data_IF_800613112355
#
_entry.id   IF_800613112355
#
_cell.length_a   1.000
_cell.length_b   1.000
_cell.length_c   1.000
_cell.angle_alpha   90.00
_cell.angle_beta   90.00
_cell.angle_gamma   90.00
#
_symmetry.space_group_name_H-M   'P 1'
#
loop_
_entity.id
_entity.type
_entity.pdbx_description
1 polymer ?
#
# COMPACT_ATOMS: atom_id res chain seq x y z
N UNK A 1 -29.12 53.59 -27.69
CA UNK A 1 -28.37 52.99 -26.81
C UNK A 1 -28.80 51.83 -26.58
N UNK A 2 -30.01 51.36 -26.38
CA UNK A 2 -29.88 49.53 -26.44
C UNK A 2 -29.22 48.66 -26.77
N UNK A 3 -28.40 49.12 -28.24
CA UNK A 3 -27.75 47.92 -28.86
C UNK A 3 -26.57 48.15 -28.25
N UNK A 4 -25.65 49.09 -27.77
CA UNK A 4 -24.67 49.33 -27.27
C UNK A 4 -24.56 48.29 -25.67
N UNK A 5 -25.99 48.17 -24.88
CA UNK A 5 -26.22 47.90 -23.87
C UNK A 5 -25.85 46.51 -24.04
N UNK A 6 -26.98 45.75 -25.16
CA UNK A 6 -27.37 44.32 -25.57
C UNK A 6 -25.63 43.68 -25.83
N UNK A 7 -24.75 44.53 -26.60
CA UNK A 7 -22.96 44.25 -26.96
C UNK A 7 -22.27 43.55 -25.39
N UNK A 8 -22.38 45.07 -24.69
CA UNK A 8 -21.86 45.12 -23.66
C UNK A 8 -22.11 43.86 -22.79
N UNK A 9 -23.43 43.35 -22.34
CA UNK A 9 -23.44 42.06 -21.78
C UNK A 9 -23.66 40.76 -22.24
N UNK A 10 -23.67 40.95 -24.01
CA UNK A 10 -22.93 39.64 -24.62
C UNK A 10 -21.27 39.42 -24.20
N UNK A 11 -20.74 40.61 -24.20
CA UNK A 11 -19.49 40.65 -24.20
C UNK A 11 -19.02 40.20 -22.39
N UNK A 12 -19.46 40.81 -20.93
CA UNK A 12 -19.55 39.79 -19.98
C UNK A 12 -19.97 38.91 -20.16
N UNK A 13 -21.32 38.16 -20.44
CA UNK A 13 -21.16 37.06 -20.51
C UNK A 13 -20.18 35.84 -21.12
N UNK A 14 -20.08 36.45 -22.59
CA UNK A 14 -18.83 35.20 -22.84
C UNK A 14 -17.32 35.12 -21.77
N UNK A 15 -17.16 36.18 -21.35
CA UNK A 15 -16.26 36.10 -20.43
C UNK A 15 -16.29 35.54 -19.26
N UNK A 16 -17.51 35.51 -18.81
CA UNK A 16 -18.13 35.13 -17.20
C UNK A 16 -18.13 33.54 -17.39
N UNK A 17 -18.55 32.99 -18.51
CA UNK A 17 -18.42 31.47 -19.29
C UNK A 17 -17.07 31.15 -19.33
N UNK A 18 -16.33 31.86 -20.16
CA UNK A 18 -14.43 31.31 -20.56
C UNK A 18 -14.33 30.91 -18.97
N UNK A 19 -14.38 31.96 -18.35
CA UNK A 19 -13.96 32.22 -17.00
C UNK A 19 -14.35 30.81 -15.73
N UNK A 20 -15.57 30.56 -16.09
CA UNK A 20 -15.99 29.37 -15.49
C UNK A 20 -15.70 28.51 -15.58
N UNK A 21 -15.69 27.84 -16.90
CA UNK A 21 -15.30 27.10 -17.80
C UNK A 21 -14.07 26.26 -17.60
N UNK A 22 -12.71 27.96 -17.45
CA UNK A 22 -11.57 27.56 -17.15
C UNK A 22 -11.56 26.98 -15.44
N UNK A 23 -12.03 27.55 -14.67
CA UNK A 23 -11.95 27.45 -13.06
C UNK A 23 -12.76 25.84 -13.20
N UNK A 24 -13.49 25.07 -13.86
CA UNK A 24 -13.96 23.97 -13.61
C UNK A 24 -13.10 23.01 -13.88
N UNK A 25 -12.47 23.31 -15.57
CA UNK A 25 -11.42 22.36 -15.68
C UNK A 25 -10.06 22.34 -14.61
N UNK A 26 -9.84 23.08 -14.13
CA UNK A 26 -8.50 23.79 -12.95
C UNK A 26 -8.81 22.73 -12.06
N UNK A 27 -10.36 22.92 -12.01
CA UNK A 27 -10.90 22.36 -10.45
C UNK A 27 -10.67 20.75 -11.09
N UNK A 28 -11.19 20.34 -11.53
CA UNK A 28 -11.01 18.82 -12.11
C UNK A 28 -9.78 18.43 -11.84
N UNK A 29 -8.43 18.98 -13.25
CA UNK A 29 -7.71 18.59 -12.80
C UNK A 29 -6.67 18.24 -11.47
N UNK A 30 -7.04 19.53 -10.98
CA UNK A 30 -6.80 19.82 -9.26
C UNK A 30 -7.30 18.01 -8.61
N UNK A 31 -8.39 17.59 -8.65
CA UNK A 31 -9.24 17.30 -8.01
C UNK A 31 -8.66 15.84 -8.16
N UNK A 32 -8.05 15.67 -10.06
CA UNK A 32 -7.35 14.24 -10.26
C UNK A 32 -5.91 14.24 -9.75
N UNK A 33 -4.92 15.08 -9.37
CA UNK A 33 -3.89 15.64 -8.48
C UNK A 33 -3.91 14.91 -8.03
N UNK A 34 -5.06 15.47 -6.92
CA UNK A 34 -5.29 14.95 -5.54
C UNK A 34 -5.35 13.74 -5.27
N UNK A 35 -6.19 13.22 -5.85
CA UNK A 35 -6.77 11.58 -5.80
C UNK A 35 -5.48 10.97 -6.44
N UNK A 36 -4.79 11.41 -7.23
CA UNK A 36 -3.15 10.54 -8.30
C UNK A 36 -1.99 10.66 -6.86
N UNK A 37 -2.14 11.72 -6.06
CA UNK A 37 -1.17 11.61 -5.17
C UNK A 37 -1.49 11.54 -3.08
N UNK A 38 -2.67 10.37 -3.49
CA UNK A 38 -2.87 9.72 -2.27
C UNK A 38 -2.05 8.69 -2.18
N UNK A 39 -1.23 8.76 -1.14
CA UNK A 39 0.38 8.11 -0.62
C UNK A 39 -0.45 7.03 -0.77
N UNK A 40 -0.19 5.95 -1.79
CA UNK A 40 -0.29 4.71 -1.53
C UNK A 40 0.43 4.28 0.23
N UNK A 41 -0.56 3.10 1.01
CA UNK A 41 0.53 3.07 2.24
C UNK A 41 2.00 2.23 1.78
N UNK A 42 2.76 2.25 2.34
CA UNK A 42 4.26 1.46 2.27
C UNK A 42 4.27 1.05 2.85
N UNK A 43 5.08 -0.53 2.38
CA UNK A 43 5.45 -1.59 2.78
C UNK A 43 5.40 -1.75 4.48
N UNK A 44 5.89 -0.77 4.86
CA UNK A 44 6.64 -0.14 6.14
C UNK A 44 5.12 0.05 7.40
N UNK A 45 4.19 0.65 6.29
CA UNK A 45 2.99 0.87 7.12
C UNK A 45 1.89 0.21 7.30
N UNK A 46 1.81 -1.04 6.38
CA UNK A 46 0.95 -1.80 6.29
C UNK A 46 1.32 -3.30 6.96
N UNK A 47 2.77 -3.17 7.28
CA UNK A 47 3.51 -4.15 8.38
C UNK A 47 2.79 -3.60 9.94
N UNK A 48 3.66 -2.34 10.20
CA UNK A 48 3.05 -1.85 11.23
C UNK A 48 1.18 -1.93 11.20
N UNK A 49 0.36 -2.08 10.46
CA UNK A 49 -0.87 -2.02 10.72
C UNK A 49 -1.11 -3.77 10.92
N UNK A 50 -0.80 -4.56 10.51
CA UNK A 50 -0.53 -5.77 10.84
C UNK A 50 -0.24 -6.04 12.44
N UNK A 51 0.91 -5.77 12.67
CA UNK A 51 1.71 -5.52 14.09
C UNK A 51 0.55 -4.92 15.21
N UNK A 52 -0.14 -3.99 14.85
CA UNK A 52 -1.24 -3.41 15.80
C UNK A 52 -2.60 -4.35 15.86
N UNK A 53 -2.86 -4.82 14.62
CA UNK A 53 -3.84 -5.76 14.77
C UNK A 53 -3.97 -6.98 15.29
N UNK A 54 -2.70 -7.26 14.92
CA UNK A 54 -2.85 -8.64 15.29
C UNK A 54 -0.82 -9.08 15.96
N UNK A 55 -0.52 -8.65 17.10
CA UNK A 55 0.83 -8.70 17.70
C UNK A 55 1.66 -10.11 17.77
N UNK A 56 2.99 -9.81 17.23
CA UNK A 56 3.81 -10.98 17.52
C UNK A 56 3.77 -11.37 19.01
N UNK A 57 2.96 -12.73 19.57
CA UNK A 57 3.46 -13.28 20.42
C UNK A 57 4.83 -13.90 20.12
N UNK A 58 5.24 -14.71 22.22
CA UNK A 58 6.06 -15.95 21.71
C UNK A 58 5.54 -16.75 21.95
N UNK A 59 5.54 -17.65 21.56
CA UNK A 59 5.40 -19.47 21.36
C UNK A 59 6.01 -20.17 22.50
N UNK A 60 4.40 -20.25 23.51
CA UNK A 60 5.12 -21.29 24.73
C UNK A 60 4.52 -22.69 24.85
N UNK A 61 4.41 -23.66 25.40
CA UNK A 61 4.03 -25.20 25.06
C UNK A 61 2.80 -24.92 26.06
N UNK A 62 2.56 -23.99 26.66
CA UNK A 62 1.31 -23.24 27.62
C UNK A 62 0.27 -22.43 27.05
N UNK A 63 0.22 -22.01 25.54
CA UNK A 63 -0.90 -21.38 24.91
C UNK A 63 -1.15 -22.80 24.26
N UNK A 64 -2.48 -22.59 24.53
CA UNK A 64 -3.97 -23.34 23.76
C UNK A 64 -4.06 -23.04 21.83
N UNK A 65 -2.57 -23.16 21.42
CA UNK A 65 -3.04 -23.03 19.96
C UNK A 65 -3.85 -24.53 19.59
N UNK A 66 -4.59 -24.26 18.07
CA UNK A 66 -5.72 -25.27 18.06
C UNK A 66 -4.53 -26.28 16.66
N UNK A 67 -3.67 -25.95 16.80
CA UNK A 67 -1.90 -26.82 16.16
C UNK A 67 -1.12 -26.39 16.42
N UNK A 68 0.12 -27.42 16.86
CA UNK A 68 1.38 -26.98 17.16
C UNK A 68 2.40 -26.85 16.16
N UNK A 69 1.94 -26.95 14.77
CA UNK A 69 2.51 -26.48 13.64
C UNK A 69 1.86 -25.66 13.11
N UNK A 70 3.04 -24.90 12.65
CA UNK A 70 2.27 -23.33 11.11
C UNK A 70 1.97 -24.26 9.77
N UNK A 71 0.68 -24.22 9.56
CA UNK A 71 0.32 -24.65 8.43
C UNK A 71 0.79 -24.26 7.16
N UNK A 72 1.87 -22.97 7.17
CA UNK A 72 2.24 -22.52 5.91
C UNK A 72 3.54 -23.10 5.56
N UNK A 73 4.80 -23.01 6.51
CA UNK A 73 5.77 -23.55 6.18
C UNK A 73 5.96 -25.00 6.92
N UNK A 74 4.61 -25.78 7.17
CA UNK A 74 4.62 -27.22 7.77
C UNK A 74 5.38 -27.73 8.86
N UNK A 75 6.13 -26.29 9.61
CA UNK A 75 7.33 -27.00 10.79
C UNK A 75 6.20 -26.54 12.11
N UNK A 76 6.63 -27.47 13.10
CA UNK A 76 6.64 -27.31 14.36
C UNK A 76 6.98 -26.15 15.12
N UNK A 77 6.13 -25.49 16.05
CA UNK A 77 6.26 -24.18 16.95
C UNK A 77 7.32 -24.78 17.73
N UNK A 78 8.78 -23.98 18.24
CA UNK A 78 8.97 -24.16 19.27
C UNK A 78 9.09 -23.05 20.38
N UNK A 79 9.48 -23.29 21.81
CA UNK A 79 9.47 -22.25 22.66
C UNK A 79 10.11 -21.06 21.91
N UNK A 80 9.15 -19.80 22.51
CA UNK A 80 9.66 -18.67 22.37
C UNK A 80 9.58 -17.99 20.87
N UNK A 81 9.29 -18.78 19.85
CA UNK A 81 9.28 -18.33 18.44
C UNK A 81 8.20 -17.36 18.38
N UNK A 82 8.27 -16.70 17.68
CA UNK A 82 7.27 -15.29 17.10
C UNK A 82 6.47 -15.76 16.58
N UNK A 83 5.18 -16.34 17.07
CA UNK A 83 3.98 -16.33 16.84
C UNK A 83 2.46 -15.30 16.39
N UNK A 84 1.84 -15.27 15.29
CA UNK A 84 0.53 -14.33 15.27
C UNK A 84 -0.45 -15.11 15.68
N UNK A 85 -1.82 -15.14 16.89
CA UNK A 85 -2.74 -15.76 16.41
C UNK A 85 -3.90 -14.89 15.76
N UNK A 86 -4.14 -15.07 14.90
CA UNK A 86 -5.53 -14.67 14.28
C UNK A 86 -7.13 -14.79 15.38
N UNK A 87 -7.76 -14.11 14.74
CA UNK A 87 -8.99 -13.23 15.32
C UNK A 87 -10.17 -15.17 15.30
N UNK A 88 -9.76 -15.71 14.27
CA UNK A 88 -10.45 -16.89 14.11
C UNK A 88 -9.55 -17.77 14.83
N UNK A 89 -8.73 -18.21 15.56
CA UNK A 89 -8.39 -18.88 16.28
C UNK A 89 -6.63 -19.51 15.94
N UNK A 90 -6.59 -19.44 14.69
CA UNK A 90 -5.65 -19.95 13.89
C UNK A 90 -4.01 -19.40 14.23
N UNK A 91 -3.24 -20.09 14.23
CA UNK A 91 -1.73 -19.81 15.28
C UNK A 91 -0.94 -20.06 13.35
N UNK A 92 0.31 -18.96 13.37
CA UNK A 92 1.32 -18.81 12.25
C UNK A 92 2.32 -18.04 13.14
N UNK A 93 3.51 -18.67 12.52
CA UNK A 93 4.90 -18.12 12.46
C UNK A 93 4.72 -16.52 12.11
N UNK A 94 5.28 -15.75 12.79
CA UNK A 94 4.80 -14.23 11.90
C UNK A 94 5.23 -13.94 11.53
N UNK A 95 6.53 -14.66 10.21
CA UNK A 95 7.25 -14.04 9.41
C UNK A 95 6.37 -15.09 8.16
N UNK A 96 5.91 -16.35 8.48
CA UNK A 96 5.37 -16.54 7.30
C UNK A 96 3.97 -16.34 7.13
N UNK A 97 3.13 -15.65 8.59
CA UNK A 97 1.73 -14.79 8.06
C UNK A 97 1.65 -13.67 7.69
N UNK A 98 3.17 -12.40 7.75
CA UNK A 98 3.37 -11.31 7.40
C UNK A 98 3.37 -11.74 5.85
N UNK A 99 4.25 -12.54 5.33
CA UNK A 99 4.50 -12.73 3.91
C UNK A 99 3.50 -13.20 3.18
N UNK A 100 2.43 -14.37 3.62
CA UNK A 100 1.39 -14.39 3.10
C UNK A 100 0.20 -13.64 2.85
N UNK A 101 0.40 -12.46 3.84
CA UNK A 101 -0.50 -11.37 3.84
C UNK A 101 -0.01 -10.03 2.57
N UNK A 102 1.08 -10.27 2.70
CA UNK A 102 1.79 -9.51 1.55
C UNK A 102 1.77 -10.34 -0.03
N UNK A 103 1.68 -11.50 -0.32
CA UNK A 103 2.21 -11.86 -1.45
C UNK A 103 0.73 -12.54 -2.10
N UNK A 104 0.34 -12.92 -1.35
CA UNK A 104 -1.13 -13.86 -1.60
C UNK A 104 -2.24 -13.11 -1.83
N UNK A 105 -2.80 -13.22 0.10
CA UNK A 105 -4.29 -12.62 0.18
C UNK A 105 -4.20 -12.47 1.84
N UNK A 106 -4.62 -11.01 2.23
CA UNK A 106 -5.04 -10.69 3.45
C UNK A 106 -6.18 -11.49 4.03
N UNK A 107 -6.02 -12.98 3.84
CA UNK A 107 -6.77 -13.71 5.13
C UNK A 107 -6.09 -14.50 5.48
N UNK A 108 -7.06 -15.66 6.32
CA UNK A 108 -6.82 -16.68 7.23
C UNK A 108 -5.88 -17.57 5.78
N UNK A 109 -4.72 -18.38 6.16
CA UNK A 109 -4.40 -19.79 5.46
C UNK A 109 -5.13 -21.02 5.25
N UNK A 110 -6.14 -20.96 6.64
CA UNK A 110 -6.37 -21.84 6.49
C UNK A 110 -8.44 -22.01 6.99
N UNK A 111 -8.56 -20.87 7.14
CA UNK A 111 -10.54 -20.68 7.15
C UNK A 111 -11.02 -19.55 6.09
N UNK A 112 -9.39 -18.65 5.61
CA UNK A 112 -10.22 -17.33 4.64
C UNK A 112 -10.75 -16.46 5.45
N UNK A 113 -11.05 -16.45 6.52
CA UNK A 113 -11.09 -15.33 7.77
C UNK A 113 -10.39 -14.25 7.14
N UNK A 114 -11.39 -12.90 6.80
CA UNK A 114 -10.35 -11.44 6.62
C UNK A 114 -9.62 -10.60 8.08
N UNK A 115 -8.28 -10.65 7.99
CA UNK A 115 -7.16 -10.23 8.55
C UNK A 115 -7.08 -9.05 8.68
N UNK A 116 -7.34 -8.50 7.46
CA UNK A 116 -7.48 -6.92 7.61
C UNK A 116 -8.75 -6.53 6.84
N UNK A 117 -8.88 -5.01 7.07
CA UNK A 117 -9.73 -4.33 6.43
C UNK A 117 -9.69 -4.10 4.83
N UNK A 118 -10.67 -4.27 4.23
CA UNK A 118 -10.49 -4.18 2.58
C UNK A 118 -10.09 -2.52 1.74
N UNK A 119 -10.08 -1.54 2.74
CA UNK A 119 -9.49 -0.36 2.41
C UNK A 119 -8.13 -0.65 2.36
N UNK A 120 -7.38 -1.44 3.75
CA UNK A 120 -5.64 -1.40 3.90
C UNK A 120 -5.33 -1.97 2.72
N UNK A 121 -5.79 -3.14 2.21
CA UNK A 121 -5.43 -4.06 1.71
C UNK A 121 -5.24 -3.46 -0.07
N UNK A 122 -6.64 -2.48 -0.37
CA UNK A 122 -6.61 -1.95 -1.38
C UNK A 122 -5.92 -0.93 -1.74
N UNK A 123 -5.29 -0.21 -0.75
CA UNK A 123 -4.59 0.67 -0.83
C UNK A 123 -2.52 0.14 -0.68
N UNK A 124 -2.60 -0.82 -0.41
CA UNK A 124 -1.44 -1.61 -0.35
C UNK A 124 -1.16 -2.08 -2.06
N UNK A 125 -2.04 -2.62 -2.50
CA UNK A 125 -2.19 -3.46 -3.66
C UNK A 125 -2.29 -2.52 -4.82
N UNK A 126 -2.59 -0.77 -4.75
CA UNK A 126 -2.30 0.41 -5.84
C UNK A 126 -1.27 0.40 -5.48
N UNK A 127 -0.24 0.65 -4.54
CA UNK A 127 1.57 0.67 -4.32
C UNK A 127 2.26 -0.20 -4.89
N UNK A 128 1.85 -2.04 -5.03
CA UNK A 128 2.57 -2.69 -5.77
C UNK A 128 2.35 -2.78 -6.83
N UNK A 129 1.10 -2.59 -7.60
CA UNK A 129 1.00 -1.90 -9.31
C UNK A 129 1.55 -0.70 -9.75
N UNK A 130 1.48 0.05 -8.36
CA UNK A 130 2.57 1.18 -9.21
C UNK A 130 4.04 0.98 -9.15
N UNK A 131 4.62 0.60 -7.85
CA UNK A 131 6.23 0.19 -8.12
C UNK A 131 6.78 -1.13 -9.48
N UNK A 132 5.21 -2.16 -9.68
CA UNK A 132 5.54 -2.58 -10.97
C UNK A 132 5.69 -2.13 -12.22
N UNK A 133 4.57 -1.38 -12.07
CA UNK A 133 4.31 -0.07 -13.24
C UNK A 133 5.92 0.30 -14.15
N UNK A 134 6.86 1.31 -12.60
CA UNK A 134 7.79 1.88 -12.92
C UNK A 134 8.97 0.91 -12.77
N UNK A 135 8.80 -0.58 -12.41
CA UNK A 135 10.34 -1.52 -13.01
C UNK A 135 9.77 -1.85 -14.78
N UNK A 136 8.76 -1.88 -14.72
CA UNK A 136 8.28 -2.50 -16.17
C UNK A 136 8.81 -1.36 -16.90
N UNK A 137 8.50 -0.06 -17.03
CA UNK A 137 9.22 0.77 -17.91
C UNK A 137 10.55 1.08 -18.30
N UNK A 138 11.58 0.36 -17.33
CA UNK A 138 13.08 0.32 -17.21
C UNK A 138 13.83 -0.51 -18.50
N UNK A 139 13.85 -0.10 -19.14
CA UNK A 139 14.81 -0.51 -20.25
C UNK A 139 16.13 -1.17 -19.93
N UNK A 140 16.11 -2.40 -19.73
CA UNK A 140 17.22 -2.83 -18.58
C UNK A 140 19.10 -2.57 -19.54
N UNK A 141 19.01 -1.37 -19.49
CA UNK A 141 20.44 -0.51 -20.08
C UNK A 141 21.44 -0.22 -18.53
N UNK A 142 20.77 0.21 -17.48
CA UNK A 142 21.17 0.65 -16.68
C UNK A 142 20.97 0.06 -15.22
N UNK A 143 21.54 -0.64 -15.00
CA UNK A 143 22.28 -1.48 -13.75
C UNK A 143 22.67 -0.22 -12.91
N UNK A 144 23.71 0.79 -13.92
CA UNK A 144 24.34 2.35 -13.35
C UNK A 144 23.72 2.79 -12.83
N UNK A 145 22.32 3.34 -13.26
CA UNK A 145 21.74 4.55 -12.83
C UNK A 145 21.02 3.99 -11.17
N UNK A 146 20.39 2.92 -11.32
CA UNK A 146 19.66 2.47 -10.07
C UNK A 146 20.71 2.62 -9.04
N UNK A 147 21.99 1.93 -9.38
CA UNK A 147 23.25 1.83 -8.17
C UNK A 147 23.62 3.50 -8.00
N UNK A 148 23.76 4.16 -9.25
CA UNK A 148 23.53 5.85 -8.31
C UNK A 148 23.04 6.35 -7.97
N UNK A 149 21.03 6.42 -8.08
CA UNK A 149 20.26 6.71 -7.18
C UNK A 149 20.15 6.50 -5.60
N UNK A 150 20.76 5.02 -5.66
CA UNK A 150 20.97 4.28 -4.44
C UNK A 150 21.91 4.89 -3.56
N UNK A 151 22.94 5.38 -4.28
CA UNK A 151 24.20 5.91 -3.82
C UNK A 151 24.25 7.23 -2.98
N UNK A 152 23.19 7.90 -4.14
CA UNK A 152 22.67 9.54 -3.67
C UNK A 152 22.04 9.69 -3.18
N UNK A 153 21.12 8.80 -2.22
CA UNK A 153 20.32 8.53 -0.94
C UNK A 153 21.44 7.99 -0.12
N UNK A 154 22.23 9.23 0.33
CA UNK A 154 23.19 8.46 1.35
C UNK A 154 22.42 8.11 2.85
N UNK A 155 22.14 6.46 2.72
CA UNK A 155 21.47 5.85 3.89
C UNK A 155 22.51 4.27 3.59
N UNK A 156 23.30 4.05 4.70
CA UNK A 156 24.10 3.26 5.44
C UNK A 156 23.29 2.21 5.77
N UNK A 157 23.19 0.78 5.24
CA UNK A 157 23.13 -0.47 5.62
C UNK A 157 23.08 -1.62 4.45
N UNK A 158 24.19 -1.91 4.60
CA UNK A 158 24.17 -3.30 3.37
C UNK A 158 25.51 -4.01 3.56
N UNK A 159 25.94 -4.53 4.65
CA UNK A 159 26.64 -5.90 5.31
C UNK A 159 25.25 -6.96 5.70
N UNK A 160 24.94 -7.68 4.62
CA UNK A 160 25.84 -8.90 4.90
C UNK A 160 25.66 -10.00 3.87
N UNK A 161 26.44 -9.95 2.89
CA UNK A 161 26.24 -10.94 1.82
C UNK A 161 27.64 -11.62 1.65
N UNK A 162 28.21 -12.19 2.25
CA UNK A 162 29.35 -13.37 1.95
C UNK A 162 29.36 -14.40 3.09
#
# INVERSE_FOLDING_TARGET
MTRSVCEFLYELYAKTIVLVTYMLIQLILIIRYLKSNTPAISTTQYLSFIEEKNPAIRYTTRLKAEHIDCRVCLSEFQEGEKVRNLNCRHTFHKDCLDQWLQQYCATCPLCRHKVLPDHVVANYNLLQNQVQEEEEDYDGNDHQLIFFLSALRGGSTWHTYL
#
